data_IF_335365913557
#
_entry.id   IF_335365913557
#
_cell.length_a   1.000
_cell.length_b   1.000
_cell.length_c   1.000
_cell.angle_alpha   90.00
_cell.angle_beta   90.00
_cell.angle_gamma   90.00
#
_symmetry.space_group_name_H-M   'P 1'
#
loop_
_entity.id
_entity.type
_entity.pdbx_description
1 polymer ?
#
# COMPACT_ATOMS: atom_id res chain seq x y z
N UNK A 1 -9.27 27.53 19.32
CA UNK A 1 -9.28 26.33 18.55
C UNK A 1 -10.29 25.16 19.04
N UNK A 2 -11.72 25.02 17.95
CA UNK A 2 -12.16 23.98 18.27
C UNK A 2 -12.38 22.90 16.85
N UNK A 3 -12.46 21.69 17.44
CA UNK A 3 -12.09 20.41 16.48
C UNK A 3 -13.77 19.78 16.38
N UNK A 4 -13.96 19.75 14.92
CA UNK A 4 -15.28 18.99 14.97
C UNK A 4 -15.31 17.75 14.52
N UNK A 5 -15.65 16.78 15.39
CA UNK A 5 -15.47 15.36 15.23
C UNK A 5 -16.93 15.12 14.14
N UNK A 6 -17.44 14.63 13.51
CA UNK A 6 -18.47 14.04 12.98
C UNK A 6 -18.38 12.37 13.18
N UNK A 7 -19.43 11.91 13.80
CA UNK A 7 -19.41 10.74 14.07
C UNK A 7 -20.43 10.06 13.15
N UNK A 8 -19.84 9.39 11.43
CA UNK A 8 -20.92 8.68 10.91
C UNK A 8 -20.77 7.14 11.33
N UNK A 9 -21.25 6.11 11.86
CA UNK A 9 -21.03 5.01 12.53
C UNK A 9 -20.24 3.94 11.72
N UNK A 10 -19.14 3.91 12.16
CA UNK A 10 -18.02 2.70 12.39
C UNK A 10 -16.28 3.31 11.76
N UNK A 11 -16.50 4.84 11.56
CA UNK A 11 -15.81 5.32 11.09
C UNK A 11 -15.26 6.80 12.07
N UNK A 12 -13.75 7.17 11.82
CA UNK A 12 -13.27 8.31 12.90
C UNK A 12 -13.21 9.36 11.29
N UNK A 13 -13.54 10.58 11.10
CA UNK A 13 -12.86 11.20 10.24
C UNK A 13 -12.58 12.29 10.91
N UNK A 14 -10.77 12.52 10.96
CA UNK A 14 -10.00 13.75 11.74
C UNK A 14 -9.69 14.91 10.51
N UNK A 15 -10.28 15.62 10.67
CA UNK A 15 -9.85 17.27 9.60
C UNK A 15 -9.45 17.94 10.36
N UNK A 16 -8.01 18.03 9.45
CA UNK A 16 -6.95 19.22 9.69
C UNK A 16 -7.48 20.26 8.79
N UNK A 17 -7.43 21.42 8.89
CA UNK A 17 -7.38 22.48 7.93
C UNK A 17 -6.39 22.36 7.31
N UNK A 18 -6.53 22.31 5.35
CA UNK A 18 -5.69 22.08 4.65
C UNK A 18 -4.45 20.87 3.92
N UNK A 19 -5.28 19.64 4.76
CA UNK A 19 -4.98 18.75 4.31
C UNK A 19 -5.95 17.42 3.95
N UNK A 20 -5.68 17.00 2.41
CA UNK A 20 -6.75 16.22 1.73
C UNK A 20 -7.01 15.32 2.87
N UNK A 21 -8.63 14.73 3.09
CA UNK A 21 -9.30 14.03 4.11
C UNK A 21 -8.74 12.84 3.77
N UNK A 22 -8.27 12.46 5.00
CA UNK A 22 -8.16 11.03 5.12
C UNK A 22 -9.43 9.98 6.30
N UNK A 23 -9.22 8.96 5.86
CA UNK A 23 -10.43 8.54 7.29
C UNK A 23 -9.35 7.25 7.87
N UNK A 24 -9.48 7.35 9.22
CA UNK A 24 -8.87 6.14 9.76
C UNK A 24 -9.50 4.85 9.58
N UNK A 25 -9.12 3.43 9.44
CA UNK A 25 -9.68 2.63 9.10
C UNK A 25 -8.49 1.70 9.97
N UNK A 26 -10.03 1.03 11.02
CA UNK A 26 -9.25 -0.18 11.85
C UNK A 26 -9.12 -1.28 11.16
N UNK A 27 -7.99 -1.73 11.08
CA UNK A 27 -7.68 -2.99 10.76
C UNK A 27 -8.79 -3.98 11.07
N UNK A 28 -9.78 -4.32 11.42
CA UNK A 28 -10.99 -5.12 11.62
C UNK A 28 -11.87 -5.01 10.62
N UNK A 29 -11.84 -3.41 10.56
CA UNK A 29 -13.09 -2.92 9.57
C UNK A 29 -12.67 -2.91 7.79
N UNK A 30 -11.20 -3.01 7.45
CA UNK A 30 -10.50 -3.07 6.19
C UNK A 30 -11.47 -4.71 5.52
N UNK A 31 -11.74 -5.07 6.09
CA UNK A 31 -12.11 -6.85 4.80
C UNK A 31 -13.84 -6.24 4.43
N UNK A 32 -14.40 -5.57 4.76
CA UNK A 32 -15.56 -4.83 5.11
C UNK A 32 -15.28 -3.55 3.51
N UNK A 33 -14.07 -2.95 3.39
CA UNK A 33 -14.06 -1.66 2.47
C UNK A 33 -13.43 -2.45 1.27
N UNK A 34 -12.71 -4.02 1.25
CA UNK A 34 -11.90 -5.11 0.28
C UNK A 34 -13.06 -5.82 0.11
N UNK A 35 -14.29 -5.74 0.11
CA UNK A 35 -15.11 -7.33 -0.40
C UNK A 35 -14.46 -7.94 -1.94
N UNK A 36 -14.03 -6.98 -2.99
CA UNK A 36 -13.86 -8.03 -4.04
C UNK A 36 -12.36 -7.25 -4.38
N UNK A 37 -11.77 -7.56 -3.45
CA UNK A 37 -10.17 -7.26 -3.55
C UNK A 37 -9.83 -8.55 -2.84
N UNK A 38 -9.46 -9.60 -3.27
CA UNK A 38 -9.29 -11.29 -2.64
C UNK A 38 -7.86 -10.99 -2.22
N UNK A 39 -7.05 -11.01 -3.27
CA UNK A 39 -5.47 -10.80 -2.51
C UNK A 39 -5.23 -9.44 -1.74
N UNK A 40 -5.84 -9.06 -1.58
CA UNK A 40 -5.54 -7.79 -0.19
C UNK A 40 -6.05 -8.22 1.11
N UNK A 41 -7.19 -9.09 1.05
CA UNK A 41 -7.49 -9.80 1.93
C UNK A 41 -6.66 -11.04 2.49
N UNK A 42 -6.48 -11.70 1.42
CA UNK A 42 -5.62 -12.93 2.19
C UNK A 42 -4.09 -11.97 2.65
N UNK A 43 -3.47 -10.62 1.67
CA UNK A 43 -2.74 -10.34 2.48
C UNK A 43 -2.65 -10.22 4.00
N UNK A 44 -3.54 -9.10 4.51
CA UNK A 44 -3.78 -8.38 5.86
C UNK A 44 -4.34 -9.74 6.79
N UNK A 45 -5.00 -11.04 5.90
CA UNK A 45 -5.02 -11.92 7.53
C UNK A 45 -3.72 -12.58 7.57
N UNK A 46 -2.83 -12.84 6.31
CA UNK A 46 -1.25 -13.50 6.41
C UNK A 46 -0.63 -12.22 7.66
N UNK A 47 -0.78 -11.35 7.33
CA UNK A 47 0.27 -10.21 8.01
C UNK A 47 -0.29 -10.42 9.55
N UNK A 48 -1.52 -10.25 9.59
CA UNK A 48 -1.82 -10.44 11.12
C UNK A 48 -1.71 -12.02 11.75
N UNK A 49 -1.23 -12.75 11.10
CA UNK A 49 -0.73 -14.19 11.41
C UNK A 49 0.45 -13.82 11.97
N UNK A 50 1.42 -13.20 10.99
CA UNK A 50 2.67 -13.31 10.96
C UNK A 50 3.74 -12.03 11.98
N UNK A 51 2.30 -11.02 12.46
CA UNK A 51 2.77 -10.10 13.68
C UNK A 51 2.07 -10.88 15.15
N UNK A 52 1.49 -12.47 14.89
CA UNK A 52 0.96 -12.71 16.22
C UNK A 52 0.60 -11.14 17.57
N UNK A 53 1.37 -11.40 18.61
CA UNK A 53 1.07 -10.00 19.56
C UNK A 53 1.77 -8.89 19.39
N UNK A 54 2.69 -8.77 18.08
CA UNK A 54 3.49 -7.67 18.01
C UNK A 54 2.46 -6.59 17.52
N UNK A 55 2.93 -5.44 17.10
CA UNK A 55 2.36 -4.58 16.71
C UNK A 55 2.62 -4.32 14.97
N UNK A 56 3.30 -4.61 14.77
CA UNK A 56 4.26 -5.09 13.16
C UNK A 56 4.93 -6.59 13.14
N UNK A 57 4.73 -7.14 12.46
CA UNK A 57 5.72 -8.58 12.03
C UNK A 57 7.32 -8.13 12.34
N UNK A 58 8.29 -9.18 12.85
CA UNK A 58 9.55 -9.11 12.53
C UNK A 58 9.73 -9.58 11.50
N UNK A 59 10.76 -9.72 10.48
CA UNK A 59 11.13 -9.88 9.17
C UNK A 59 10.95 -11.45 8.98
N UNK A 60 11.68 -12.11 10.48
CA UNK A 60 11.84 -13.68 10.49
C UNK A 60 10.20 -14.27 10.62
N UNK A 61 9.30 -13.52 10.97
CA UNK A 61 8.09 -14.03 11.44
C UNK A 61 7.40 -14.41 9.85
N UNK A 62 7.45 -13.66 9.11
CA UNK A 62 7.13 -13.64 7.85
C UNK A 62 7.16 -14.85 7.01
N UNK A 63 6.35 -15.38 6.49
CA UNK A 63 5.79 -16.78 6.17
C UNK A 63 4.99 -16.45 4.93
N UNK A 64 5.98 -16.14 3.67
CA UNK A 64 5.12 -15.97 2.33
C UNK A 64 4.38 -16.85 1.74
N UNK A 65 4.50 -18.23 2.06
CA UNK A 65 3.99 -19.19 1.80
C UNK A 65 2.66 -19.74 1.52
N UNK A 66 2.33 -18.92 3.00
CA UNK A 66 0.76 -18.99 3.86
C UNK A 66 0.04 -18.23 2.70
N UNK A 67 0.76 -17.23 1.53
CA UNK A 67 -0.28 -16.61 0.86
C UNK A 67 -0.87 -17.33 -0.16
N UNK A 68 -0.35 -18.70 -0.44
CA UNK A 68 -0.70 -19.63 -1.69
C UNK A 68 -1.16 -18.61 -3.01
N UNK A 69 -1.82 -18.51 -3.62
CA UNK A 69 -1.79 -17.81 -4.79
C UNK A 69 -1.96 -16.47 -4.71
N UNK A 70 -2.78 -15.61 -3.54
CA UNK A 70 -2.57 -13.97 -3.55
C UNK A 70 -1.00 -13.81 -3.50
N UNK A 71 -0.05 -14.27 -3.74
CA UNK A 71 1.07 -13.77 -3.90
C UNK A 71 1.71 -13.14 -5.23
N UNK A 72 0.49 -13.65 -5.85
CA UNK A 72 0.56 -12.79 -6.89
C UNK A 72 0.51 -11.15 -7.14
N UNK A 73 0.00 -10.78 -6.08
CA UNK A 73 -0.96 -9.47 -6.00
C UNK A 73 0.11 -8.84 -5.16
N UNK A 74 0.97 -9.61 -4.21
CA UNK A 74 1.87 -9.20 -3.61
C UNK A 74 3.21 -8.07 -4.10
N UNK A 75 3.91 -7.35 -3.66
CA UNK A 75 4.85 -6.56 -3.47
C UNK A 75 5.77 -6.30 -2.32
N UNK A 76 6.87 -6.34 -2.63
CA UNK A 76 8.00 -5.57 -1.20
C UNK A 76 9.30 -4.91 -1.75
N UNK A 77 8.64 -3.41 -1.18
CA UNK A 77 9.24 -2.25 -1.09
C UNK A 77 10.51 -2.43 -0.25
N UNK A 78 11.63 -2.26 -0.02
CA UNK A 78 12.75 -1.98 0.85
C UNK A 78 13.11 0.10 0.82
N UNK A 79 12.62 0.41 2.19
CA UNK A 79 13.52 1.51 2.15
C UNK A 79 14.90 1.70 2.31
N UNK A 80 15.22 2.10 1.58
CA UNK A 80 16.97 2.57 1.64
C UNK A 80 17.52 3.73 2.15
N UNK A 81 16.83 4.66 1.94
CA UNK A 81 17.10 6.00 2.71
C UNK A 81 15.51 6.90 2.61
N UNK A 82 15.48 8.36 2.91
CA UNK A 82 14.51 9.07 3.05
C UNK A 82 14.22 9.31 1.93
N UNK A 83 14.78 8.70 0.78
CA UNK A 83 14.56 10.01 -0.51
C UNK A 83 14.72 8.53 -1.26
N UNK A 84 14.93 7.05 -1.10
CA UNK A 84 15.04 5.99 -2.02
C UNK A 84 14.42 4.88 -1.75
N UNK A 85 13.69 4.29 -2.73
CA UNK A 85 13.13 2.59 -2.41
C UNK A 85 12.97 1.91 -3.73
N UNK A 86 13.55 0.81 -3.30
CA UNK A 86 13.45 -0.04 -4.81
C UNK A 86 12.26 -1.54 -4.38
N UNK A 87 11.77 -1.97 -5.18
CA UNK A 87 11.01 -2.88 -5.42
C UNK A 87 11.95 -4.13 -5.43
N UNK A 88 11.69 -5.38 -4.09
CA UNK A 88 12.34 -6.35 -3.95
C UNK A 88 11.87 -7.64 -5.27
N UNK A 89 10.04 -7.74 -4.40
CA UNK A 89 9.91 -8.59 -4.86
C UNK A 89 8.46 -7.95 -5.32
N UNK A 90 7.87 -8.97 -6.67
CA UNK A 90 6.56 -8.34 -7.31
C UNK A 90 6.49 -9.13 -8.00
N UNK A 91 4.94 -9.62 -7.59
CA UNK A 91 4.24 -10.38 -8.04
C UNK A 91 3.58 -10.32 -9.69
N UNK A 92 2.95 -11.44 -10.13
CA UNK A 92 2.47 -11.25 -11.53
C UNK A 92 1.55 -9.90 -11.80
N UNK A 93 0.64 -9.68 -11.46
CA UNK A 93 -0.61 -8.89 -11.06
C UNK A 93 -0.18 -7.46 -11.09
N UNK A 94 1.32 -7.33 -10.52
CA UNK A 94 1.53 -5.94 -10.60
C UNK A 94 2.39 -5.53 -11.92
N UNK A 95 3.20 -6.58 -12.61
CA UNK A 95 3.48 -6.56 -14.10
C UNK A 95 2.39 -6.38 -15.05
N UNK A 96 1.65 -7.05 -14.76
CA UNK A 96 0.35 -6.71 -15.83
C UNK A 96 -0.38 -5.69 -15.75
N UNK A 97 -0.09 -4.99 -14.86
CA UNK A 97 -1.30 -3.49 -13.92
C UNK A 97 -0.38 -2.70 -14.73
N UNK A 98 1.17 -3.21 -14.57
CA UNK A 98 2.05 -2.14 -14.81
C UNK A 98 2.27 -2.07 -16.35
N UNK A 99 2.15 -3.10 -16.92
CA UNK A 99 3.12 -3.14 -18.58
C UNK A 99 4.37 -3.41 -18.47
N UNK A 100 5.08 -3.50 -16.96
CA UNK A 100 6.21 -3.45 -17.31
C UNK A 100 7.00 -4.39 -16.04
N UNK A 101 8.46 -5.58 -15.94
CA UNK A 101 9.24 -5.80 -15.02
C UNK A 101 8.98 -4.93 -14.01
N UNK A 102 9.12 -4.81 -12.29
CA UNK A 102 9.24 -3.73 -11.44
C UNK A 102 10.28 -4.12 -10.52
N UNK A 103 9.94 -5.76 -9.87
CA UNK A 103 11.65 -5.89 -9.82
C UNK A 103 13.03 -5.59 -9.52
N UNK A 104 13.82 -4.94 -8.91
CA UNK A 104 14.93 -4.64 -8.83
C UNK A 104 14.64 -2.52 -9.55
N UNK A 105 13.63 -2.18 -9.61
CA UNK A 105 13.37 -0.87 -9.88
C UNK A 105 13.30 0.10 -8.75
N UNK A 106 13.62 1.56 -8.99
CA UNK A 106 13.44 2.42 -7.74
C UNK A 106 11.91 3.01 -7.85
N UNK A 107 11.79 3.35 -6.90
CA UNK A 107 9.87 4.28 -7.15
C UNK A 107 10.52 5.36 -7.33
N UNK A 108 11.15 5.94 -7.50
CA UNK A 108 11.39 7.12 -8.49
C UNK A 108 11.40 7.37 -10.14
N UNK A 109 11.89 5.79 -10.73
CA UNK A 109 11.69 5.37 -11.98
C UNK A 109 9.96 4.86 -12.58
N UNK A 110 9.36 5.04 -11.09
CA UNK A 110 7.97 4.78 -11.76
C UNK A 110 6.86 5.48 -11.21
N UNK A 111 7.58 6.96 -10.29
CA UNK A 111 6.67 7.90 -9.68
C UNK A 111 7.29 9.23 -10.98
N UNK A 112 5.98 10.34 -11.20
CA UNK A 112 6.38 11.49 -11.90
C UNK A 112 7.03 12.20 -10.81
N UNK A 113 8.37 12.91 -11.22
CA UNK A 113 9.25 13.49 -10.93
C UNK A 113 9.01 14.05 -9.57
N UNK A 114 7.50 15.43 -9.80
CA UNK A 114 7.25 16.18 -9.18
C UNK A 114 6.82 15.76 -7.99
N UNK A 115 6.20 14.19 -7.99
CA UNK A 115 5.37 13.29 -6.85
C UNK A 115 6.07 12.82 -6.01
N UNK A 116 7.21 12.44 -6.23
CA UNK A 116 8.69 11.42 -6.00
C UNK A 116 8.92 11.67 -4.60
N UNK A 117 8.76 13.28 -3.71
CA UNK A 117 9.29 13.54 -2.84
C UNK A 117 7.85 13.13 -1.65
N UNK A 118 6.73 13.74 -2.22
CA UNK A 118 5.68 13.45 -1.64
C UNK A 118 5.02 11.81 -1.37
N UNK A 119 5.57 11.12 -2.00
CA UNK A 119 5.29 9.68 -2.29
C UNK A 119 6.45 8.86 -1.34
N UNK A 120 7.67 9.47 -1.13
CA UNK A 120 8.44 8.82 -0.56
C UNK A 120 8.38 9.12 1.35
N UNK A 121 7.88 10.63 1.37
CA UNK A 121 6.88 11.09 2.46
C UNK A 121 6.15 10.18 3.21
N UNK A 122 5.35 9.74 2.09
CA UNK A 122 3.97 8.90 2.86
C UNK A 122 4.59 7.55 3.24
N UNK A 123 5.65 6.75 2.28
CA UNK A 123 6.15 5.69 2.42
C UNK A 123 6.92 5.70 4.10
N UNK A 124 7.68 6.43 4.50
CA UNK A 124 8.30 6.83 5.59
C UNK A 124 7.79 7.08 6.66
N UNK A 125 6.26 7.97 6.71
CA UNK A 125 5.18 7.78 7.81
C UNK A 125 4.77 6.64 7.75
N UNK A 126 4.24 5.55 6.79
CA UNK A 126 3.65 4.49 7.21
C UNK A 126 5.27 3.19 8.11
N UNK A 127 5.86 3.42 7.22
CA UNK A 127 7.77 2.70 8.34
C UNK A 127 7.36 3.61 10.01
N UNK A 128 7.70 4.64 9.71
CA UNK A 128 7.88 5.58 11.21
C UNK A 128 6.45 5.37 12.21
N UNK A 129 5.72 5.91 11.45
CA UNK A 129 4.16 5.40 12.39
C UNK A 129 3.39 4.06 11.78
N UNK A 130 3.60 3.38 12.73
CA UNK A 130 3.11 1.51 12.90
C UNK A 130 1.44 1.58 12.38
N UNK A 131 1.32 2.02 10.94
CA UNK A 131 -0.15 2.31 10.28
C UNK A 131 -0.05 1.35 9.18
N UNK A 132 -0.90 1.19 8.50
CA UNK A 132 -0.78 0.84 7.15
C UNK A 132 -1.42 1.52 5.96
N UNK A 133 -2.08 1.55 4.88
CA UNK A 133 -2.55 2.78 4.15
C UNK A 133 -3.68 1.50 3.08
N UNK A 134 -4.68 2.14 2.69
CA UNK A 134 -5.51 1.56 2.20
C UNK A 134 -5.75 2.62 0.83
N UNK A 135 -5.50 2.47 0.03
CA UNK A 135 -5.60 3.12 -1.56
C UNK A 135 -6.58 2.65 -2.79
N UNK A 136 -7.05 3.58 -3.30
CA UNK A 136 -8.15 3.13 -4.72
C UNK A 136 -6.82 3.96 -5.53
N UNK A 137 -6.52 3.29 -6.67
CA UNK A 137 -6.01 4.58 -7.77
C UNK A 137 -6.40 3.94 -9.23
N UNK A 138 -6.28 4.90 -10.22
CA UNK A 138 -6.36 3.89 -11.44
C UNK A 138 -4.79 4.07 -12.09
N UNK A 139 -4.36 3.11 -12.67
CA UNK A 139 -2.43 3.06 -13.50
C UNK A 139 -3.33 3.15 -15.08
N UNK A 140 -2.87 4.23 -15.70
CA UNK A 140 -2.81 4.77 -16.91
C UNK A 140 -1.74 3.97 -17.80
N UNK A 141 -1.87 2.98 -18.87
CA UNK A 141 -0.80 3.09 -19.74
C UNK A 141 -1.07 3.47 -20.69
N UNK A 142 0.72 3.66 -21.52
CA UNK A 142 0.94 4.90 -22.94
C UNK A 142 -0.42 4.41 -23.44
N UNK A 143 -0.88 3.48 -23.96
CA UNK A 143 -2.13 3.07 -25.08
C UNK A 143 -3.20 3.47 -24.72
N UNK A 144 -3.62 4.52 -23.38
CA UNK A 144 -4.54 4.80 -22.43
C UNK A 144 -5.49 3.72 -21.97
N UNK A 145 -5.15 2.54 -21.93
CA UNK A 145 -5.50 1.64 -20.79
C UNK A 145 -5.69 1.85 -19.92
N UNK A 146 -6.31 1.41 -18.90
CA UNK A 146 -6.77 1.93 -17.54
C UNK A 146 -7.16 0.78 -16.69
N UNK A 147 -6.69 0.39 -15.97
CA UNK A 147 -7.06 -0.44 -14.53
C UNK A 147 -7.31 0.30 -13.08
N UNK A 148 -8.29 0.30 -13.16
CA UNK A 148 -8.88 0.47 -11.39
C UNK A 148 -8.17 -0.65 -10.79
N UNK A 149 -7.31 -0.13 -9.95
CA UNK A 149 -6.97 -0.99 -8.68
C UNK A 149 -7.05 -0.41 -7.24
N UNK A 150 -7.39 -1.53 -6.51
CA UNK A 150 -6.87 -1.42 -4.98
C UNK A 150 -5.69 -1.80 -4.35
N UNK A 151 -5.15 -1.56 -2.97
CA UNK A 151 -3.66 -1.89 -2.72
C UNK A 151 -3.60 -1.69 -1.20
N UNK A 152 -3.32 -2.54 -0.55
CA UNK A 152 -3.27 -2.57 1.10
C UNK A 152 -1.57 -2.53 1.09
N UNK A 153 -0.72 -1.59 2.20
CA UNK A 153 0.50 -0.73 2.34
C UNK A 153 0.50 -1.66 3.73
N UNK A 154 1.54 -2.28 4.32
CA UNK A 154 1.34 -2.51 5.68
C UNK A 154 3.14 -2.64 5.62
N UNK A 155 3.60 -2.55 6.62
CA UNK A 155 5.36 -2.25 7.66
C UNK A 155 5.40 -3.89 7.72
N UNK A 156 6.82 -3.88 7.59
CA UNK A 156 7.26 -5.18 8.52
C UNK A 156 8.90 -4.90 8.67
N UNK A 157 8.69 -4.85 10.34
CA UNK A 157 10.41 -4.52 10.76
C UNK A 157 11.51 -5.42 10.27
N UNK A 158 12.39 -5.10 10.17
CA UNK A 158 14.11 -5.43 10.27
C UNK A 158 13.96 -6.16 11.25
N UNK A 159 14.82 -7.65 10.59
CA UNK A 159 15.09 -8.68 11.62
C UNK A 159 16.37 -7.80 12.69
N UNK A 160 17.17 -7.15 11.95
CA UNK A 160 18.64 -6.36 12.37
C UNK A 160 18.73 -4.76 12.39
N UNK A 161 18.82 -4.46 12.71
CA UNK A 161 18.74 -2.65 12.84
C UNK A 161 19.38 -2.23 11.59
N UNK A 162 20.62 -2.65 10.93
CA UNK A 162 21.13 -2.03 9.92
C UNK A 162 20.35 -2.48 8.24
N UNK A 163 19.15 -3.41 8.62
CA UNK A 163 18.19 -3.90 7.70
C UNK A 163 17.36 -2.58 7.18
N UNK A 164 17.07 -2.61 5.55
CA UNK A 164 16.22 -1.62 5.34
C UNK A 164 15.08 -2.12 5.94
N UNK A 165 14.08 -1.15 5.97
CA UNK A 165 12.53 -1.55 6.64
C UNK A 165 11.72 -1.99 5.41
N UNK A 166 10.96 -2.65 5.61
CA UNK A 166 10.25 -3.36 4.36
C UNK A 166 8.81 -2.83 4.56
N UNK A 167 8.16 -2.42 3.15
CA UNK A 167 6.42 -2.43 3.40
C UNK A 167 6.18 -3.75 1.94
N UNK A 168 5.33 -3.83 2.86
CA UNK A 168 4.75 -5.11 2.09
C UNK A 168 3.55 -4.39 1.44
N UNK A 169 2.87 -4.86 0.29
CA UNK A 169 1.93 -4.11 -0.57
C UNK A 169 1.07 -5.29 -1.42
N UNK A 170 -0.12 -5.31 -1.20
CA UNK A 170 -1.30 -6.57 -1.91
C UNK A 170 -1.65 -5.72 -2.40
N UNK A 171 -2.53 -5.91 -3.95
CA UNK A 171 -2.92 -5.49 -4.89
C UNK A 171 -4.25 -6.29 -5.53
N UNK A 172 -5.13 -5.38 -6.00
CA UNK A 172 -6.56 -5.94 -6.66
C UNK A 172 -6.82 -5.34 -7.69
N UNK A 173 -7.24 -5.72 -8.71
CA UNK A 173 -8.31 -4.79 -9.63
C UNK A 173 -9.90 -4.67 -9.19
N UNK A 174 -10.30 -3.66 -9.67
CA UNK A 174 -11.44 -3.87 -9.05
C UNK A 174 -11.99 -2.81 -10.62
N UNK A 175 -13.55 -3.75 -10.49
CA UNK A 175 -14.48 -3.26 -11.51
C UNK A 175 -14.00 -4.42 -12.98
N UNK A 176 -14.58 -3.29 -14.31
CA UNK A 176 -14.43 -4.44 -15.29
C UNK A 176 -13.06 -4.33 -15.90
N UNK A 177 -12.67 -5.47 -16.00
CA UNK A 177 -11.39 -5.50 -16.92
C UNK A 177 -10.86 -5.00 -17.89
N UNK A 178 -10.19 -4.15 -18.37
CA UNK A 178 -9.95 -3.92 -19.96
C UNK A 178 -9.24 -4.69 -20.58
N UNK A 179 -9.26 -4.50 -21.68
CA UNK A 179 -8.15 -5.61 -22.63
C UNK A 179 -6.84 -5.04 -22.43
N UNK A 180 -6.36 -6.51 -21.82
CA UNK A 180 -4.83 -6.97 -22.17
C UNK A 180 -3.95 -6.50 -22.92
N UNK A 181 -3.32 -4.68 -22.64
CA UNK A 181 -2.25 -4.53 -24.04
C UNK A 181 -1.07 -5.12 -23.55
N UNK A 182 0.55 -4.72 -24.24
CA UNK A 182 1.93 -5.25 -23.59
C UNK A 182 2.58 -3.73 -23.37
N UNK A 183 1.60 -2.46 -23.41
CA UNK A 183 2.18 -1.41 -23.23
C UNK A 183 2.33 -1.04 -21.91
N UNK A 184 3.78 -0.42 -21.46
CA UNK A 184 3.80 -0.11 -20.03
C UNK A 184 3.39 0.94 -19.68
N UNK A 185 2.38 0.91 -18.42
CA UNK A 185 2.21 2.32 -17.83
C UNK A 185 2.90 3.31 -18.11
N UNK A 186 2.22 4.56 -17.52
CA UNK A 186 2.62 5.92 -17.79
C UNK A 186 3.44 5.99 -16.12
N UNK A 187 4.00 7.41 -16.17
CA UNK A 187 4.51 6.91 -14.46
C UNK A 187 3.20 8.15 -13.67
N UNK A 188 3.36 6.84 -12.73
CA UNK A 188 2.04 6.39 -11.61
C UNK A 188 2.03 7.60 -10.78
N UNK A 189 0.70 8.47 -11.15
CA UNK A 189 0.15 9.44 -9.86
C UNK A 189 0.26 9.10 -8.69
N UNK A 190 0.52 10.36 -7.55
CA UNK A 190 0.58 9.86 -6.47
C UNK A 190 -0.95 9.77 -6.51
N UNK A 191 -1.60 9.14 -5.56
CA UNK A 191 -3.22 8.99 -4.73
C UNK A 191 -3.33 10.18 -3.59
N UNK A 192 -4.26 10.57 -4.30
CA UNK A 192 -4.80 11.58 -3.83
C UNK A 192 -5.48 11.63 -2.86
N UNK A 193 -6.40 10.51 -2.28
CA UNK A 193 -7.01 9.90 -1.39
C UNK A 193 -6.59 8.88 -0.83
N UNK A 194 -5.99 8.84 0.36
CA UNK A 194 -5.55 7.73 0.98
C UNK A 194 -6.30 7.36 2.22
N UNK A 195 -6.66 6.39 2.51
CA UNK A 195 -7.31 6.11 3.85
C UNK A 195 -6.00 5.11 4.89
N UNK A 196 -5.87 5.85 5.97
CA UNK A 196 -4.80 5.17 7.00
C UNK A 196 -5.30 3.73 7.89
N UNK A 197 -4.54 3.10 7.94
CA UNK A 197 -5.40 1.51 8.41
C UNK A 197 -4.62 2.04 9.67
N UNK A 198 -4.92 1.53 10.91
CA UNK A 198 -4.76 1.76 12.28
C UNK A 198 -4.81 0.54 12.80
N UNK A 199 -3.52 0.08 12.74
CA UNK A 199 -3.03 -1.02 13.19
C UNK A 199 -2.97 -1.19 14.94
N UNK A 200 -3.77 -0.25 15.52
CA UNK A 200 -3.96 -0.17 16.89
C UNK A 200 -2.46 0.99 17.87
N UNK A 201 -2.40 1.80 16.98
CA UNK A 201 -0.98 2.84 17.13
C UNK A 201 -2.24 4.45 16.69
N UNK A 202 -2.50 4.57 16.22
CA UNK A 202 -2.95 5.70 15.26
C UNK A 202 -2.51 5.76 14.20
N UNK A 203 -2.55 7.17 13.76
CA UNK A 203 -2.12 7.42 12.39
C UNK A 203 -1.21 8.40 12.14
N UNK A 204 -0.50 8.85 11.13
CA UNK A 204 0.21 9.72 11.34
C UNK A 204 -0.38 11.12 11.23
N UNK A 205 0.13 12.69 12.04
CA UNK A 205 -0.04 13.62 12.14
C UNK A 205 0.28 14.33 10.45
#
# INVERSE_FOLDING_TARGET
MAFAIKIQRNFVYLRIANQAEFVMIPLGACAALMKDAPNCQAFIAAWQMWRGTHMVPNLDDVRPEILGNAINGVSVVELLSPNDAVYRLVGNLHTEVMGREMAGTYLSEVTRPEEQKARMTRLWKIANTPCGVFVQLTVVRQSGVSDPVCRVILPVRPSEPTEPMRLYGAMDRHGEAKTIDNVPADLISLAQNVDYIDISHGVPE
#
